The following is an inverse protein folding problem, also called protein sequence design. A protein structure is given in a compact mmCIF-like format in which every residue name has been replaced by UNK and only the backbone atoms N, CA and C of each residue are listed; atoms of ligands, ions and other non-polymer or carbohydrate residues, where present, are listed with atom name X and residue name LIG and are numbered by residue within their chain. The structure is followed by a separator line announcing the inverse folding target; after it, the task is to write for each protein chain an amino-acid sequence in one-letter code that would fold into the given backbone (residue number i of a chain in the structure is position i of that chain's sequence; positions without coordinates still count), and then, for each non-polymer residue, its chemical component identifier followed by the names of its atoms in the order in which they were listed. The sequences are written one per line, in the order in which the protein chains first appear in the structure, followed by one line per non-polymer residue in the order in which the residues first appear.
data_IF_171182174523
#
_entry.id   IF_171182174523
#
_cell.length_a   1.000
_cell.length_b   1.000
_cell.length_c   1.000
_cell.angle_alpha   90.00
_cell.angle_beta   90.00
_cell.angle_gamma   90.00
#
_symmetry.space_group_name_H-M   'P 1'
#
loop_
_entity.id
_entity.type
_entity.pdbx_description
1 polymer ?
#
# COMPACT_ATOMS: atom_id res chain seq x y z
N UNK A 1 14.31 29.67 3.00
CA UNK A 1 14.41 28.80 1.90
C UNK A 1 13.31 27.97 2.31
N UNK A 2 12.12 27.63 1.74
CA UNK A 2 10.91 27.42 1.59
C UNK A 2 10.86 25.67 1.48
N UNK A 3 10.61 24.54 2.65
CA UNK A 3 10.28 23.75 2.14
C UNK A 3 8.81 22.93 2.51
N UNK A 4 8.63 21.59 2.05
CA UNK A 4 7.34 20.91 1.98
C UNK A 4 7.40 19.31 2.02
N UNK A 5 6.52 19.02 3.40
CA UNK A 5 6.54 17.64 3.26
C UNK A 5 6.32 16.81 2.39
N UNK A 6 6.61 15.65 1.99
CA UNK A 6 6.20 14.84 0.93
C UNK A 6 6.26 13.54 1.52
N UNK A 7 5.46 12.54 1.03
CA UNK A 7 5.12 11.51 1.15
C UNK A 7 4.88 10.24 -0.10
N UNK A 8 5.83 8.68 0.28
CA UNK A 8 5.53 7.99 -0.91
C UNK A 8 4.34 7.16 -0.71
N UNK A 9 4.29 6.13 -1.63
CA UNK A 9 3.37 5.14 -1.39
C UNK A 9 3.68 4.03 -0.24
N UNK A 10 5.04 4.28 0.27
CA UNK A 10 5.39 3.39 1.74
C UNK A 10 5.22 3.88 2.70
N UNK A 11 4.00 5.21 2.57
CA UNK A 11 4.01 6.32 4.07
C UNK A 11 5.32 6.71 4.25
N UNK A 12 6.22 6.40 3.83
CA UNK A 12 7.69 7.59 4.28
C UNK A 12 7.49 8.88 3.79
N UNK A 13 7.81 9.63 4.69
CA UNK A 13 8.06 11.10 4.75
C UNK A 13 9.27 11.82 4.79
N UNK A 14 9.36 12.78 4.21
CA UNK A 14 10.62 13.37 3.89
C UNK A 14 10.53 15.05 3.66
N UNK A 15 11.70 15.66 3.92
CA UNK A 15 11.45 17.06 3.21
C UNK A 15 11.92 17.24 2.30
N UNK A 16 11.00 18.45 0.90
CA UNK A 16 11.76 19.03 -0.02
C UNK A 16 11.54 20.42 -0.53
N UNK A 17 12.35 20.77 -1.29
CA UNK A 17 12.59 22.18 -1.64
C UNK A 17 11.17 22.19 -2.36
N UNK A 18 10.38 23.51 -2.29
CA UNK A 18 9.59 23.49 -2.66
C UNK A 18 9.41 24.38 -4.29
N UNK A 19 11.03 24.91 -4.47
CA UNK A 19 11.42 24.91 -5.98
C UNK A 19 11.58 24.21 -6.74
N UNK A 20 11.79 22.95 -6.44
CA UNK A 20 12.33 21.68 -7.16
C UNK A 20 10.81 20.61 -7.30
N UNK A 21 11.16 20.02 -8.89
CA UNK A 21 9.95 19.75 -9.24
C UNK A 21 10.35 18.48 -7.71
N UNK A 22 8.99 17.57 -7.94
CA UNK A 22 9.09 15.99 -6.89
C UNK A 22 9.51 15.05 -7.67
N UNK A 23 10.37 14.12 -7.11
CA UNK A 23 10.34 12.80 -7.99
C UNK A 23 9.87 11.85 -8.03
N UNK A 24 9.33 11.06 -9.32
CA UNK A 24 8.37 10.17 -9.33
C UNK A 24 7.60 9.59 -7.96
N UNK A 25 6.81 9.23 -7.81
CA UNK A 25 6.17 8.47 -6.66
C UNK A 25 6.34 8.85 -5.50
N UNK A 26 6.70 10.37 -5.33
CA UNK A 26 6.62 11.29 -4.18
C UNK A 26 5.06 12.27 -4.25
N UNK A 27 4.47 12.28 -3.43
CA UNK A 27 3.59 13.47 -3.33
C UNK A 27 3.95 14.35 -2.26
N UNK A 28 2.94 15.68 -2.22
CA UNK A 28 3.31 16.92 -1.14
C UNK A 28 2.04 16.43 -0.26
N UNK A 29 2.24 16.05 0.79
CA UNK A 29 1.47 16.11 1.96
C UNK A 29 0.94 17.43 2.46
N UNK A 30 1.09 18.48 2.46
CA UNK A 30 0.19 20.02 2.64
C UNK A 30 1.06 20.70 3.18
N UNK A 31 2.14 20.14 4.34
CA UNK A 31 2.77 21.03 5.34
C UNK A 31 3.65 21.77 4.72
N UNK A 32 4.14 23.14 4.72
CA UNK A 32 5.11 23.54 4.28
C UNK A 32 5.68 24.51 5.37
N UNK A 33 6.96 25.14 5.33
CA UNK A 33 7.78 25.76 6.24
C UNK A 33 9.36 26.14 5.83
N UNK A 34 9.71 26.74 7.20
CA UNK A 34 11.14 26.44 7.10
C UNK A 34 11.33 24.99 7.38
N UNK A 35 12.86 24.50 7.30
CA UNK A 35 13.21 23.30 7.89
C UNK A 35 12.94 22.48 8.70
N UNK A 36 13.03 23.38 9.92
CA UNK A 36 13.05 22.97 11.25
C UNK A 36 11.24 22.47 11.41
N UNK A 37 10.81 23.75 10.87
CA UNK A 37 9.28 23.51 10.84
C UNK A 37 8.74 22.02 10.52
N UNK A 38 9.31 21.76 9.16
CA UNK A 38 9.00 20.40 8.39
C UNK A 38 9.86 19.44 9.03
N UNK A 39 10.57 19.44 9.63
CA UNK A 39 10.95 17.94 10.88
C UNK A 39 10.84 18.05 11.30
N UNK A 40 9.93 19.14 12.44
CA UNK A 40 8.85 19.12 13.49
C UNK A 40 7.73 18.30 13.47
N UNK A 41 7.22 18.55 12.23
CA UNK A 41 5.83 18.14 11.82
C UNK A 41 5.89 16.50 11.31
N UNK A 42 7.11 15.62 10.78
CA UNK A 42 7.53 14.90 10.21
C UNK A 42 7.90 13.87 11.25
N UNK A 43 8.18 14.65 12.70
CA UNK A 43 8.40 13.51 13.58
C UNK A 43 7.13 13.33 14.56
N UNK A 44 6.19 14.48 14.73
CA UNK A 44 4.84 14.55 14.92
C UNK A 44 4.04 13.35 14.46
N UNK A 45 3.99 12.80 13.06
CA UNK A 45 2.96 12.28 12.62
C UNK A 45 4.10 11.28 11.56
N UNK A 46 4.80 10.86 12.04
CA UNK A 46 5.44 9.95 11.28
C UNK A 46 5.55 8.71 12.77
N UNK A 47 4.71 8.24 13.08
CA UNK A 47 4.81 7.26 13.89
C UNK A 47 4.88 5.63 14.03
N UNK A 48 4.72 5.49 12.91
CA UNK A 48 4.73 3.82 12.78
C UNK A 48 6.01 3.86 11.38
N UNK A 49 6.94 3.67 11.83
CA UNK A 49 8.00 3.57 10.73
C UNK A 49 7.67 2.65 9.82
N UNK A 50 7.32 1.48 9.70
CA UNK A 50 6.86 0.27 8.88
C UNK A 50 6.22 0.78 7.69
N UNK A 51 7.29 0.23 6.64
CA UNK A 51 6.96 0.47 5.24
C UNK A 51 5.59 -0.20 4.72
N UNK A 52 4.44 0.75 4.50
CA UNK A 52 3.12 0.07 4.06
C UNK A 52 2.76 -0.68 3.30
N UNK A 53 3.67 -1.03 2.20
CA UNK A 53 3.54 -2.32 1.72
C UNK A 53 3.77 -3.57 2.41
N UNK A 54 4.64 -3.43 4.04
CA UNK A 54 5.29 -4.85 4.46
C UNK A 54 3.83 -5.05 5.09
N UNK A 55 3.26 -4.23 5.56
CA UNK A 55 1.66 -4.26 6.37
C UNK A 55 0.75 -4.64 5.65
N UNK A 56 0.59 -3.89 4.21
CA UNK A 56 -0.06 -4.66 3.34
C UNK A 56 -0.61 -6.11 2.39
N UNK A 57 1.12 -6.17 2.69
CA UNK A 57 0.84 -7.83 1.91
C UNK A 57 0.82 -8.42 3.55
N UNK A 58 1.02 -8.51 4.69
CA UNK A 58 0.69 -8.92 5.66
C UNK A 58 -0.73 -9.18 6.19
N UNK A 59 -1.18 -8.36 5.80
CA UNK A 59 -2.51 -8.50 6.00
C UNK A 59 -3.37 -9.02 4.59
N UNK A 60 -2.97 -8.93 3.60
CA UNK A 60 -3.61 -9.74 2.50
C UNK A 60 -3.12 -11.29 2.40
N UNK A 61 -2.18 -11.55 2.98
CA UNK A 61 -1.68 -13.11 3.01
C UNK A 61 -2.88 -13.55 4.14
N UNK A 62 -3.52 -12.63 4.99
CA UNK A 62 -3.95 -13.44 6.20
C UNK A 62 -5.43 -13.31 4.92
N UNK A 63 -5.78 -12.51 4.47
CA UNK A 63 -7.20 -12.15 3.43
C UNK A 63 -7.49 -13.08 2.47
N UNK A 64 -6.18 -13.50 1.80
CA UNK A 64 -6.22 -14.67 0.69
C UNK A 64 -6.42 -16.05 1.30
N UNK A 65 -5.99 -16.25 2.63
CA UNK A 65 -6.10 -17.62 3.41
C UNK A 65 -7.37 -18.03 3.51
N UNK A 66 -8.06 -16.76 4.34
CA UNK A 66 -9.48 -16.97 4.75
C UNK A 66 -10.57 -16.64 3.64
N UNK A 67 -10.38 -16.10 2.82
CA UNK A 67 -11.13 -16.32 1.26
C UNK A 67 -11.04 -17.30 0.79
N UNK A 68 -9.81 -18.19 0.52
CA UNK A 68 -9.75 -19.59 0.24
C UNK A 68 -9.80 -20.68 1.13
N UNK A 69 -10.95 -20.45 2.13
CA UNK A 69 -11.36 -21.27 3.35
C UNK A 69 -10.32 -22.04 4.03
N UNK A 70 -9.39 -21.07 4.44
CA UNK A 70 -7.94 -22.26 5.14
C UNK A 70 -7.20 -23.15 3.86
N UNK A 71 -7.83 -23.43 2.62
CA UNK A 71 -6.76 -24.16 1.84
C UNK A 71 -5.51 -23.74 1.51
N UNK A 72 -5.41 -22.42 2.15
CA UNK A 72 -3.54 -21.82 2.04
C UNK A 72 -3.69 -21.35 3.41
N UNK A 73 -2.58 -21.53 3.93
CA UNK A 73 -2.02 -20.58 4.75
C UNK A 73 -1.55 -19.66 4.95
N UNK A 74 -1.62 -18.40 5.57
CA UNK A 74 -0.86 -16.92 5.50
C UNK A 74 0.70 -16.84 5.10
N UNK A 75 1.25 -18.28 5.76
CA UNK A 75 2.69 -18.01 5.62
C UNK A 75 3.16 -18.78 4.19
N UNK A 76 2.07 -19.79 3.79
CA UNK A 76 2.24 -20.02 2.19
C UNK A 76 2.31 -19.28 1.40
N UNK A 77 1.12 -18.20 1.69
CA UNK A 77 0.45 -16.93 0.48
C UNK A 77 1.40 -15.96 0.46
N UNK A 78 1.94 -15.85 2.10
CA UNK A 78 3.24 -14.67 2.29
C UNK A 78 4.74 -14.87 1.59
N UNK A 79 5.02 -16.33 1.33
CA UNK A 79 5.90 -16.82 1.10
C UNK A 79 5.83 -17.20 -0.62
N UNK A 80 4.85 -17.19 -1.33
CA UNK A 80 4.81 -17.37 -2.58
C UNK A 80 4.74 -16.15 -3.48
N UNK A 81 5.98 -16.62 -4.88
CA UNK A 81 6.06 -15.76 -5.52
C UNK A 81 5.27 -15.87 -6.85
N UNK A 82 4.18 -16.80 -6.87
CA UNK A 82 3.78 -16.97 -7.78
C UNK A 82 2.48 -16.68 -7.85
N UNK A 83 1.33 -16.45 -8.78
CA UNK A 83 -0.20 -16.18 -9.36
C UNK A 83 -0.64 -16.81 -8.25
N UNK A 84 -2.19 -15.88 -7.83
CA UNK A 84 -3.22 -16.58 -7.25
C UNK A 84 -3.62 -17.71 -7.87
N UNK A 85 -3.48 -17.77 -9.19
CA UNK A 85 -4.27 -19.37 -10.15
C UNK A 85 -3.63 -19.94 -9.71
N UNK A 86 -1.99 -20.07 -9.57
CA UNK A 86 -0.93 -21.34 -9.54
C UNK A 86 -0.83 -21.36 -7.73
N UNK A 87 -1.19 -20.56 -7.08
CA UNK A 87 -1.67 -21.33 -5.68
C UNK A 87 -2.97 -21.78 -5.55
N UNK A 88 -3.79 -22.17 -6.58
CA UNK A 88 -5.27 -22.61 -6.70
C UNK A 88 -5.95 -22.01 -5.90
N UNK A 89 -5.90 -20.60 -6.00
CA UNK A 89 -7.06 -19.48 -5.67
C UNK A 89 -8.06 -19.88 -6.35
N UNK A 90 -9.89 -19.79 -5.94
CA UNK A 90 -10.64 -20.35 -6.93
C UNK A 90 -11.07 -18.63 -7.27
N UNK A 91 -12.10 -18.39 -8.24
CA UNK A 91 -12.72 -17.83 -8.59
C UNK A 91 -13.30 -17.10 -7.38
N UNK A 92 -14.41 -17.84 -6.78
CA UNK A 92 -15.36 -17.35 -5.42
C UNK A 92 -14.65 -16.69 -4.61
N UNK A 93 -12.91 -17.61 -4.21
CA UNK A 93 -12.07 -17.07 -3.73
C UNK A 93 -11.32 -15.37 -4.11
N UNK A 94 -11.62 -15.35 -4.93
CA UNK A 94 -11.14 -14.32 -5.51
C UNK A 94 -11.81 -12.61 -5.68
N UNK A 95 -13.36 -13.38 -5.62
CA UNK A 95 -14.08 -12.21 -5.17
C UNK A 95 -14.31 -11.86 -3.69
N UNK A 96 -14.34 -12.93 -3.01
CA UNK A 96 -14.14 -12.97 -1.62
C UNK A 96 -12.62 -11.60 -1.18
N UNK A 97 -11.69 -12.34 -1.73
CA UNK A 97 -11.05 -11.11 -1.72
C UNK A 97 -10.63 -9.86 -1.78
N UNK A 98 -11.39 -9.73 -3.19
CA UNK A 98 -11.55 -7.87 -3.57
C UNK A 98 -12.63 -7.50 -2.20
N UNK A 99 -14.09 -7.89 -2.05
CA UNK A 99 -14.66 -7.63 -1.07
C UNK A 99 -14.05 -7.29 0.16
N UNK A 100 -13.31 -7.89 0.28
CA UNK A 100 -12.52 -7.46 1.83
C UNK A 100 -11.81 -6.68 1.94
N UNK A 101 -10.95 -6.32 0.54
CA UNK A 101 -9.69 -5.38 0.10
C UNK A 101 -10.16 -4.18 -0.02
N UNK A 102 -11.36 -3.79 -0.78
CA UNK A 102 -12.28 -3.11 -0.87
C UNK A 102 -12.99 -2.63 0.39
N UNK A 103 -13.45 -3.37 1.67
CA UNK A 103 -14.09 -2.95 2.23
C UNK A 103 -12.74 -2.25 3.38
N UNK A 104 -11.46 -3.15 3.44
CA UNK A 104 -10.22 -2.85 4.60
C UNK A 104 -9.82 -1.11 4.32
N UNK A 105 -9.42 -1.41 2.84
CA UNK A 105 -8.50 0.16 2.58
C UNK A 105 -9.23 0.81 1.65
N UNK A 106 -10.67 1.27 1.51
CA UNK A 106 -12.09 1.86 1.16
C UNK A 106 -11.36 1.54 -0.59
N UNK A 107 -10.84 1.27 -1.00
CA UNK A 107 -10.10 1.03 -2.35
C UNK A 107 -11.41 0.49 -3.36
N UNK A 108 -11.53 0.67 -4.83
CA UNK A 108 -12.05 -0.08 -5.94
C UNK A 108 -11.09 -1.28 -6.15
N UNK A 109 -11.37 -2.19 -6.88
CA UNK A 109 -10.32 -3.68 -7.67
C UNK A 109 -11.34 -3.59 -8.58
N UNK A 110 -10.53 -3.39 -10.27
CA UNK A 110 -10.87 -3.36 -10.94
C UNK A 110 -10.54 -5.26 -11.34
N UNK A 111 -11.75 -6.21 -11.62
CA UNK A 111 -11.00 -7.48 -11.83
C UNK A 111 -10.20 -7.61 -13.49
N UNK A 112 -10.35 -6.47 -14.41
CA UNK A 112 -9.19 -6.45 -15.56
C UNK A 112 -7.85 -6.02 -15.06
N UNK A 113 -7.66 -5.64 -14.27
CA UNK A 113 -6.21 -5.32 -13.90
C UNK A 113 -5.35 -6.61 -13.80
N UNK A 114 -3.91 -6.36 -14.00
CA UNK A 114 -2.72 -7.24 -13.30
C UNK A 114 -2.72 -7.07 -11.74
N UNK A 115 -3.67 -6.58 -11.45
CA UNK A 115 -3.28 -6.19 -9.56
C UNK A 115 -3.87 -7.35 -9.18
N UNK A 116 -4.67 -8.43 -9.33
CA UNK A 116 -5.05 -9.83 -8.69
C UNK A 116 -4.40 -10.85 -9.27
N UNK A 117 -3.51 -10.29 -9.60
CA UNK A 117 -1.97 -11.66 -10.34
C UNK A 117 -1.57 -12.54 -9.31
N UNK A 118 -0.78 -11.54 -8.55
CA UNK A 118 -0.13 -12.03 -7.19
C UNK A 118 -0.13 -10.72 -6.20
N UNK A 119 0.32 -11.48 -5.19
CA UNK A 119 0.49 -10.59 -4.19
C UNK A 119 1.08 -9.16 -3.59
N UNK A 120 1.99 -9.37 -4.74
CA UNK A 120 3.13 -8.30 -4.90
C UNK A 120 2.24 -7.17 -5.72
N UNK A 121 1.52 -7.78 -6.53
CA UNK A 121 0.68 -6.66 -7.58
C UNK A 121 -0.67 -5.80 -6.84
N UNK A 122 -1.13 -6.96 -6.02
CA UNK A 122 -2.22 -6.57 -5.15
C UNK A 122 -1.75 -5.55 -4.12
N UNK A 123 -0.47 -5.69 -3.21
CA UNK A 123 0.07 -4.85 -2.28
C UNK A 123 0.71 -3.98 -3.34
N UNK A 124 0.84 -3.65 -4.47
CA UNK A 124 1.47 -2.73 -4.62
C UNK A 124 0.22 -1.25 -5.32
N UNK A 125 -1.06 -2.11 -5.70
CA UNK A 125 -2.26 -1.45 -6.29
C UNK A 125 -2.68 -0.56 -5.10
N UNK A 126 -2.64 -1.41 -3.57
CA UNK A 126 -3.41 -0.58 -2.88
C UNK A 126 -2.16 0.60 -1.98
N UNK A 127 -1.26 0.60 -2.05
CA UNK A 127 -0.33 1.01 -1.77
C UNK A 127 -0.19 2.72 -2.49
N UNK A 128 -0.37 2.27 -4.10
CA UNK A 128 -0.72 3.41 -4.31
C UNK A 128 -2.12 3.98 -4.80
N UNK A 129 -2.76 3.37 -4.87
CA UNK A 129 -4.37 3.53 -4.36
C UNK A 129 -4.49 5.17 -3.31
N UNK A 130 -3.90 4.41 -2.18
CA UNK A 130 -3.96 4.66 -0.43
C UNK A 130 -3.31 5.86 -1.30
N UNK A 131 -1.84 6.15 -1.43
CA UNK A 131 -1.31 7.75 -1.92
C UNK A 131 -1.84 8.79 -2.37
N UNK A 132 -2.65 8.39 -3.55
CA UNK A 132 -3.85 9.16 -4.13
C UNK A 132 -5.11 9.60 -3.38
N UNK A 133 -5.15 9.79 -2.57
CA UNK A 133 -6.56 9.47 -1.43
C UNK A 133 -5.99 10.74 -0.09
N UNK A 134 -4.88 10.69 -0.36
CA UNK A 134 -4.21 11.77 0.94
C UNK A 134 -4.39 13.42 0.34
#
# INVERSE_FOLDING_TARGET
MDYRVVINADEQYTIWAVDDDLPPGWVAEGHRGSRDECLDHVERVWTDQTPARTRIRAWLAGAVAEASDGLLTPAEVGAAGCSFIAMGVSSLATVRLVDAVEVEYDVTVDFTRHALDDLDSLTDFIATARLHRR
#
